data_IF_534256052673
#
_entry.id   IF_534256052673
#
_cell.length_a   1.000
_cell.length_b   1.000
_cell.length_c   1.000
_cell.angle_alpha   90.00
_cell.angle_beta   90.00
_cell.angle_gamma   90.00
#
_symmetry.space_group_name_H-M   'P 1'
#
loop_
_entity.id
_entity.type
_entity.pdbx_description
1 polymer ?
#
# COMPACT_ATOMS: atom_id res chain seq x y z
N UNK A 1 15.34 -12.11 -11.29
CA UNK A 1 15.71 -11.14 -12.16
C UNK A 1 16.54 -10.05 -12.12
N UNK A 2 17.00 -9.46 -13.38
CA UNK A 2 18.12 -8.04 -13.38
C UNK A 2 17.47 -7.67 -14.49
N UNK A 3 16.32 -6.65 -14.04
CA UNK A 3 16.08 -5.76 -14.84
C UNK A 3 15.50 -4.87 -14.21
N UNK A 4 15.95 -3.21 -14.48
CA UNK A 4 15.55 -1.94 -13.74
C UNK A 4 14.44 -1.74 -13.37
N UNK A 5 13.30 -2.14 -14.24
CA UNK A 5 11.68 -1.87 -14.18
C UNK A 5 11.29 -2.58 -13.03
N UNK A 6 11.39 -3.75 -12.78
CA UNK A 6 11.40 -4.79 -11.46
C UNK A 6 12.12 -4.43 -10.52
N UNK A 7 13.05 -4.10 -10.70
CA UNK A 7 14.20 -3.59 -9.51
C UNK A 7 13.36 -2.10 -8.89
N UNK A 8 13.15 -1.17 -9.87
CA UNK A 8 12.60 -0.09 -9.38
C UNK A 8 11.04 -0.03 -8.97
N UNK A 9 10.58 -1.14 -9.29
CA UNK A 9 9.08 -1.16 -8.36
C UNK A 9 9.16 -1.81 -7.52
N UNK A 10 9.81 -2.55 -6.89
CA UNK A 10 10.11 -3.59 -5.73
C UNK A 10 11.00 -2.57 -5.00
N UNK A 11 11.58 -1.60 -5.29
CA UNK A 11 12.36 -0.84 -4.34
C UNK A 11 11.17 0.41 -3.93
N UNK A 12 10.12 0.35 -4.20
CA UNK A 12 8.76 1.26 -4.06
C UNK A 12 8.26 0.36 -2.36
N UNK A 13 8.67 -0.74 -1.98
CA UNK A 13 8.12 -0.74 -1.03
C UNK A 13 9.73 -1.18 0.20
N UNK A 14 9.14 -1.25 1.40
CA UNK A 14 10.60 -1.41 2.13
C UNK A 14 10.23 -3.45 2.41
N UNK A 15 11.18 -3.27 3.39
CA UNK A 15 11.52 -4.78 3.98
C UNK A 15 9.39 -5.34 5.05
N UNK A 16 9.24 -4.77 5.29
CA UNK A 16 8.13 -4.92 5.80
C UNK A 16 6.68 -4.88 5.09
N UNK A 17 7.17 -4.77 3.59
CA UNK A 17 6.30 -4.48 2.54
C UNK A 17 4.95 -3.02 2.25
N UNK A 18 5.59 -1.99 3.50
CA UNK A 18 5.17 -1.12 2.67
C UNK A 18 5.21 0.00 2.15
N UNK A 19 4.70 0.54 1.16
CA UNK A 19 4.65 1.35 0.31
C UNK A 19 5.80 2.86 0.90
N UNK A 20 6.61 3.09 0.52
CA UNK A 20 8.24 3.99 1.18
C UNK A 20 7.88 5.58 -0.08
N UNK A 21 7.56 5.21 -1.01
CA UNK A 21 7.05 6.28 -2.30
C UNK A 21 5.69 6.67 -2.29
N UNK A 22 5.68 8.21 -2.75
CA UNK A 22 4.12 8.72 -2.89
C UNK A 22 3.45 7.81 -4.04
N UNK A 23 2.14 7.60 -3.95
CA UNK A 23 1.08 7.36 -4.58
C UNK A 23 1.69 7.59 -6.40
N UNK A 24 2.08 8.96 -6.37
CA UNK A 24 2.08 9.01 -8.04
C UNK A 24 3.53 8.32 -8.45
N UNK A 25 4.06 8.43 -7.40
CA UNK A 25 5.55 7.96 -8.13
C UNK A 25 5.09 6.40 -8.22
N UNK A 26 4.70 5.49 -7.02
CA UNK A 26 4.02 4.32 -7.56
C UNK A 26 3.43 4.14 -8.37
N UNK A 27 2.12 4.94 -8.74
CA UNK A 27 1.74 4.70 -10.66
C UNK A 27 2.26 4.85 -11.32
N UNK A 28 3.50 5.94 -11.66
CA UNK A 28 4.37 5.53 -12.87
C UNK A 28 5.32 4.29 -12.74
N UNK A 29 5.64 3.88 -11.58
CA UNK A 29 6.39 2.67 -11.88
C UNK A 29 6.06 1.42 -11.72
N UNK A 30 4.62 1.33 -11.33
CA UNK A 30 3.30 0.74 -12.04
C UNK A 30 2.69 0.67 -13.16
N UNK A 31 2.75 1.77 -13.63
CA UNK A 31 2.71 1.40 -15.05
C UNK A 31 4.02 1.24 -15.93
N UNK A 32 4.82 1.59 -15.67
CA UNK A 32 6.70 1.09 -16.23
C UNK A 32 6.22 -0.47 -16.52
N UNK A 33 6.24 -0.87 -15.27
CA UNK A 33 6.26 -2.74 -15.03
C UNK A 33 4.99 -2.93 -15.87
N UNK A 34 3.68 -2.66 -15.75
CA UNK A 34 3.01 -3.02 -17.02
C UNK A 34 3.35 -3.53 -18.00
N UNK A 35 4.05 -1.78 -18.79
CA UNK A 35 4.31 -1.74 -20.03
C UNK A 35 5.66 -3.12 -20.33
N UNK A 36 6.40 -3.53 -19.42
CA UNK A 36 7.31 -3.98 -19.72
C UNK A 36 6.94 -5.61 -19.75
N UNK A 37 6.11 -5.55 -18.44
CA UNK A 37 5.53 -7.26 -18.59
C UNK A 37 4.78 -7.79 -19.98
N UNK A 38 3.75 -6.65 -20.61
CA UNK A 38 3.37 -6.75 -21.56
C UNK A 38 4.48 -7.12 -23.04
N UNK A 39 5.68 -7.12 -22.76
CA UNK A 39 6.80 -7.60 -23.23
C UNK A 39 7.68 -8.63 -23.40
N UNK A 40 6.99 -9.50 -22.04
CA UNK A 40 7.56 -10.72 -21.85
C UNK A 40 7.09 -11.84 -22.30
N UNK A 41 7.49 -12.35 -22.62
CA UNK A 41 7.01 -13.71 -22.71
C UNK A 41 6.03 -14.44 -21.60
N UNK A 42 5.04 -15.51 -22.03
CA UNK A 42 4.13 -16.06 -20.82
C UNK A 42 4.67 -16.72 -19.59
N UNK A 43 5.50 -17.62 -19.62
CA UNK A 43 6.33 -18.00 -18.69
C UNK A 43 6.78 -16.61 -17.46
N UNK A 44 7.87 -16.13 -18.34
CA UNK A 44 8.37 -14.94 -17.67
C UNK A 44 7.39 -14.47 -17.02
N UNK A 45 6.28 -13.51 -17.59
CA UNK A 45 5.30 -12.89 -17.35
C UNK A 45 4.59 -13.20 -16.06
N UNK A 46 4.26 -14.74 -16.27
CA UNK A 46 4.00 -15.41 -14.90
C UNK A 46 4.53 -15.51 -13.39
N UNK A 47 5.80 -15.75 -14.45
CA UNK A 47 6.87 -15.93 -12.84
C UNK A 47 6.79 -14.59 -12.08
N UNK A 48 6.97 -13.01 -12.71
CA UNK A 48 6.92 -11.93 -12.45
C UNK A 48 5.68 -11.22 -11.72
N UNK A 49 4.39 -12.01 -12.02
CA UNK A 49 3.22 -12.18 -11.65
C UNK A 49 3.57 -12.29 -9.88
N UNK A 50 3.67 -13.65 -10.14
CA UNK A 50 3.76 -14.28 -9.04
C UNK A 50 4.65 -13.61 -7.66
N UNK A 51 5.56 -13.47 -8.00
CA UNK A 51 6.59 -12.49 -7.03
C UNK A 51 6.13 -11.05 -6.88
N UNK A 52 5.38 -10.30 -7.76
CA UNK A 52 5.08 -8.88 -7.56
C UNK A 52 3.77 -9.06 -6.66
N UNK A 53 2.60 -10.18 -7.22
CA UNK A 53 1.36 -9.96 -6.34
C UNK A 53 1.47 -10.19 -4.81
N UNK A 54 2.02 -11.08 -3.92
CA UNK A 54 2.28 -10.25 -2.39
C UNK A 54 2.39 -9.43 -2.15
N UNK A 55 3.53 -8.89 -2.52
CA UNK A 55 3.75 -6.89 -2.26
C UNK A 55 2.75 -6.01 -2.12
N UNK A 56 2.07 -6.49 -3.71
CA UNK A 56 0.74 -5.23 -3.82
C UNK A 56 -0.48 -5.51 -2.64
N UNK A 57 -0.16 -7.37 -2.54
CA UNK A 57 -1.01 -7.46 -1.51
C UNK A 57 -1.30 -7.36 -0.09
N UNK A 58 0.22 -7.04 0.12
CA UNK A 58 0.69 -6.65 0.98
C UNK A 58 0.35 -5.61 1.76
N UNK A 59 1.17 -4.26 0.93
CA UNK A 59 0.69 -2.78 0.48
C UNK A 59 -0.51 -2.57 0.98
N UNK A 60 -1.77 -3.05 0.42
CA UNK A 60 -3.52 -2.67 0.40
C UNK A 60 -3.79 -3.54 1.88
N UNK A 61 -3.05 -4.64 2.78
CA UNK A 61 -3.48 -4.65 4.09
C UNK A 61 -3.00 -3.45 4.91
N UNK A 62 -1.69 -3.51 4.45
CA UNK A 62 -1.44 -2.05 5.60
C UNK A 62 -2.13 -1.01 5.13
N UNK A 63 -2.45 -0.40 4.10
CA UNK A 63 -3.50 0.75 3.59
C UNK A 63 -4.52 0.50 4.37
N UNK A 64 -5.51 -0.69 4.91
CA UNK A 64 -6.41 -1.21 5.15
C UNK A 64 -6.38 -0.72 6.80
N UNK A 65 -5.53 -1.48 7.37
CA UNK A 65 -5.11 -1.80 8.85
C UNK A 65 -4.81 -0.44 9.04
N UNK A 66 -4.07 0.84 8.49
CA UNK A 66 -3.93 2.24 8.69
C UNK A 66 -4.95 2.93 9.17
N UNK A 67 -6.21 2.85 7.66
CA UNK A 67 -7.66 3.43 8.19
C UNK A 67 -8.28 2.92 9.25
N UNK A 68 -8.42 1.50 9.46
CA UNK A 68 -9.03 1.16 10.55
C UNK A 68 -8.39 1.81 12.39
N UNK A 69 -7.24 1.98 12.23
CA UNK A 69 -6.63 2.79 12.89
C UNK A 69 -7.33 4.24 13.43
N UNK A 70 -7.51 4.58 12.25
CA UNK A 70 -7.88 5.94 12.05
C UNK A 70 -9.45 5.78 12.84
N UNK A 71 -10.15 5.36 11.90
CA UNK A 71 -11.36 4.65 12.23
C UNK A 71 -11.85 4.84 14.15
N UNK A 72 -10.78 3.82 14.30
CA UNK A 72 -10.86 3.79 15.96
C UNK A 72 -10.71 4.81 16.78
N UNK A 73 -9.63 5.60 15.87
CA UNK A 73 -9.46 6.97 16.74
C UNK A 73 -10.49 8.03 17.05
N UNK A 74 -10.64 7.87 16.04
CA UNK A 74 -12.24 9.18 15.56
C UNK A 74 -13.38 9.01 16.21
N UNK A 75 -13.64 7.66 16.13
CA UNK A 75 -14.85 6.90 17.42
C UNK A 75 -14.37 6.99 18.74
N UNK A 76 -13.31 7.00 19.21
CA UNK A 76 -12.87 7.18 21.02
C UNK A 76 -12.96 8.51 21.45
N UNK A 77 -12.31 9.88 20.08
CA UNK A 77 -12.06 10.83 20.28
C UNK A 77 -13.59 11.54 20.28
N UNK A 78 -14.55 11.28 19.36
CA UNK A 78 -16.12 11.14 19.81
C UNK A 78 -16.63 10.86 20.79
N UNK A 79 -16.23 9.16 21.26
CA UNK A 79 -16.66 9.24 22.55
C UNK A 79 -16.08 9.92 23.92
N UNK A 80 -14.53 10.28 23.73
CA UNK A 80 -14.61 11.70 25.06
C UNK A 80 -15.64 12.98 24.30
N UNK A 81 -15.40 13.74 23.49
CA UNK A 81 -16.25 14.55 23.03
C UNK A 81 -17.49 14.32 23.56
N UNK A 82 -18.48 13.46 23.76
CA UNK A 82 -19.76 13.29 23.97
C UNK A 82 -19.42 12.99 25.65
N UNK A 83 -19.01 12.53 26.59
CA UNK A 83 -18.19 12.23 27.81
C UNK A 83 -18.06 14.20 28.11
N UNK A 84 -17.39 14.33 27.71
CA UNK A 84 -16.43 16.22 28.27
C UNK A 84 -17.56 17.02 27.89
N UNK A 85 -18.83 17.10 27.09
CA UNK A 85 -20.34 17.61 26.99
C UNK A 85 -21.09 17.47 28.09
N UNK A 86 -21.29 16.27 28.79
CA UNK A 86 -22.01 15.94 29.68
C UNK A 86 -21.37 16.28 31.09
N UNK A 87 -19.66 16.10 31.16
CA UNK A 87 -19.72 16.88 32.53
C UNK A 87 -19.47 18.36 32.73
N UNK A 88 -19.47 19.11 31.35
CA UNK A 88 -18.69 20.82 31.15
C UNK A 88 -20.55 21.51 31.46
N UNK A 89 -21.62 20.58 31.62
CA UNK A 89 -22.17 21.25 32.63
C UNK A 89 -23.00 21.55 33.89
N UNK A 90 -21.80 20.66 34.97
CA UNK A 90 -22.00 21.15 35.82
C UNK A 90 -20.71 22.05 36.67
#
# INVERSE_FOLDING_TARGET
MNNDIYRAFVGCFNEIGELQVSDEEFAEKSAMLNRWMMTLDEKTRADVAAEVSPLIIKAAQHIRDKQKILEEMIMTNDGRMKANSFYGKF
#
